data_IF_129615750396
#
_entry.id   IF_129615750396
#
_cell.length_a   1.000
_cell.length_b   1.000
_cell.length_c   1.000
_cell.angle_alpha   90.00
_cell.angle_beta   90.00
_cell.angle_gamma   90.00
#
_symmetry.space_group_name_H-M   'P 1'
#
loop_
_entity.id
_entity.type
_entity.pdbx_description
1 polymer ?
#
# COMPACT_ATOMS: atom_id res chain seq x y z
N UNK A 1 18.49 -7.50 -6.54
CA UNK A 1 17.78 -6.61 -7.63
C UNK A 1 16.69 -7.81 -8.30
N UNK A 2 15.48 -7.73 -8.59
CA UNK A 2 14.87 -8.65 -8.61
C UNK A 2 15.02 -9.70 -9.96
N UNK A 3 16.11 -9.34 -10.92
CA UNK A 3 16.11 -9.54 -11.74
C UNK A 3 17.22 -10.51 -11.95
N UNK A 4 18.23 -10.25 -11.20
CA UNK A 4 19.77 -10.92 -10.77
C UNK A 4 19.44 -12.12 -9.96
N UNK A 5 18.16 -12.11 -8.98
CA UNK A 5 17.45 -13.23 -8.58
C UNK A 5 16.65 -14.26 -9.23
N UNK A 6 16.47 -13.83 -10.51
CA UNK A 6 15.41 -14.33 -11.27
C UNK A 6 16.94 -14.92 -12.04
N UNK A 7 17.70 -14.39 -12.73
CA UNK A 7 19.09 -14.97 -13.70
C UNK A 7 20.05 -15.86 -12.72
N UNK A 8 20.27 -15.50 -11.53
CA UNK A 8 20.58 -16.43 -10.72
C UNK A 8 20.32 -17.94 -10.54
N UNK A 9 19.04 -17.58 -9.55
CA UNK A 9 18.38 -19.03 -9.43
C UNK A 9 17.41 -20.27 -10.83
N UNK A 10 17.47 -18.98 -11.91
CA UNK A 10 17.59 -19.92 -13.06
C UNK A 10 18.79 -20.46 -13.65
N UNK A 11 20.06 -19.83 -13.09
CA UNK A 11 20.75 -20.42 -13.77
C UNK A 11 21.66 -21.94 -12.86
N UNK A 12 21.15 -21.62 -11.14
CA UNK A 12 21.10 -22.88 -10.75
C UNK A 12 20.20 -24.20 -10.88
N UNK A 13 19.36 -23.83 -11.54
CA UNK A 13 17.92 -24.75 -12.29
C UNK A 13 18.41 -25.42 -12.89
N UNK A 14 19.54 -25.37 -13.55
CA UNK A 14 20.02 -26.12 -14.57
C UNK A 14 21.05 -27.03 -14.20
N UNK A 15 21.74 -27.25 -12.76
CA UNK A 15 22.06 -28.11 -12.29
C UNK A 15 21.18 -29.78 -12.26
N UNK A 16 21.38 -30.69 -13.25
CA UNK A 16 20.65 -32.13 -12.71
C UNK A 16 20.88 -32.44 -11.31
N UNK A 17 22.31 -32.26 -10.65
CA UNK A 17 21.94 -33.06 -9.55
C UNK A 17 21.29 -32.32 -8.47
N UNK A 18 20.75 -30.58 -8.09
CA UNK A 18 19.77 -30.16 -7.35
C UNK A 18 18.62 -31.51 -7.06
N UNK A 19 18.26 -31.38 -5.77
CA UNK A 19 17.36 -31.98 -4.47
C UNK A 19 16.03 -31.58 -5.11
N UNK A 20 14.70 -32.11 -5.67
CA UNK A 20 13.45 -31.76 -5.78
C UNK A 20 12.72 -30.54 -5.14
N UNK A 21 13.20 -30.07 -3.52
CA UNK A 21 12.95 -29.52 -2.76
C UNK A 21 13.36 -27.99 -2.90
N UNK A 22 14.84 -28.35 -3.00
CA UNK A 22 15.87 -27.21 -3.82
C UNK A 22 15.56 -26.56 -5.33
N UNK A 23 14.69 -27.59 -6.10
CA UNK A 23 14.12 -27.02 -7.33
C UNK A 23 13.26 -26.47 -6.83
N UNK A 24 12.14 -26.93 -6.27
CA UNK A 24 10.79 -26.26 -6.26
C UNK A 24 11.12 -24.88 -5.43
N UNK A 25 11.84 -24.66 -4.45
CA UNK A 25 12.32 -23.23 -3.63
C UNK A 25 13.03 -22.74 -4.53
N UNK A 26 13.78 -22.40 -5.63
CA UNK A 26 14.43 -22.10 -6.38
C UNK A 26 13.01 -21.45 -7.36
N UNK A 27 12.66 -22.37 -7.99
CA UNK A 27 11.30 -21.72 -8.45
C UNK A 27 10.57 -20.65 -8.02
N UNK A 28 10.00 -21.04 -6.91
CA UNK A 28 9.40 -20.12 -6.04
C UNK A 28 9.97 -18.64 -5.71
N UNK A 29 11.59 -18.32 -5.90
CA UNK A 29 11.72 -17.37 -5.89
C UNK A 29 12.16 -16.47 -7.04
N UNK A 30 11.93 -17.41 -8.38
CA UNK A 30 12.33 -16.87 -9.53
C UNK A 30 10.40 -16.55 -9.52
N UNK A 31 9.64 -17.24 -9.29
CA UNK A 31 8.27 -16.14 -9.75
C UNK A 31 7.93 -15.33 -8.72
N UNK A 32 8.40 -15.36 -7.43
CA UNK A 32 8.55 -14.34 -6.38
C UNK A 32 9.38 -12.80 -6.77
N UNK A 33 10.31 -13.02 -7.53
CA UNK A 33 11.02 -11.96 -8.54
C UNK A 33 10.41 -11.30 -9.88
N UNK A 34 9.61 -12.07 -10.26
CA UNK A 34 8.81 -12.30 -11.55
C UNK A 34 7.51 -11.25 -11.22
N UNK A 35 7.00 -11.73 -10.09
CA UNK A 35 5.89 -10.72 -9.62
C UNK A 35 6.23 -9.06 -8.64
N UNK A 36 7.06 -9.43 -8.20
CA UNK A 36 8.12 -8.24 -7.72
C UNK A 36 8.19 -7.08 -9.00
N UNK A 37 8.60 -7.69 -9.57
CA UNK A 37 9.21 -7.12 -10.87
C UNK A 37 8.11 -6.20 -11.83
N UNK A 38 7.02 -6.88 -12.24
CA UNK A 38 5.59 -6.37 -12.38
C UNK A 38 5.27 -5.27 -11.71
N UNK A 39 4.95 -5.52 -10.53
CA UNK A 39 4.23 -4.64 -9.60
C UNK A 39 5.28 -3.26 -10.26
N UNK A 40 6.53 -3.69 -9.54
CA UNK A 40 7.42 -2.41 -9.96
C UNK A 40 6.83 -1.45 -11.06
N UNK A 41 7.45 -2.47 -12.28
CA UNK A 41 6.97 -1.48 -13.61
C UNK A 41 5.60 -0.90 -13.83
N UNK A 42 5.04 -1.68 -13.27
CA UNK A 42 2.96 -1.56 -13.31
C UNK A 42 3.47 0.45 -12.31
N UNK A 43 3.79 0.20 -10.89
CA UNK A 43 4.28 1.28 -10.44
C UNK A 43 4.78 2.71 -10.92
N UNK A 44 5.83 2.37 -11.63
CA UNK A 44 6.45 3.27 -12.38
C UNK A 44 5.39 4.21 -13.30
N UNK A 45 5.39 3.15 -13.86
CA UNK A 45 4.22 3.62 -15.24
C UNK A 45 3.25 4.40 -14.94
N UNK A 46 2.45 4.20 -13.82
CA UNK A 46 1.30 4.81 -13.19
C UNK A 46 1.70 5.94 -12.54
N UNK A 47 2.63 6.30 -11.85
CA UNK A 47 3.39 7.41 -11.52
C UNK A 47 3.91 7.85 -12.51
N UNK A 48 4.76 7.61 -13.12
CA UNK A 48 4.87 8.96 -15.05
C UNK A 48 3.30 8.94 -15.48
N UNK A 49 2.52 8.56 -15.38
CA UNK A 49 0.97 8.85 -15.83
C UNK A 49 0.39 9.79 -14.70
N UNK A 50 0.30 9.98 -13.94
CA UNK A 50 -0.40 10.84 -12.43
C UNK A 50 0.94 12.17 -12.29
N UNK A 51 1.95 11.87 -12.38
CA UNK A 51 2.96 13.39 -12.75
C UNK A 51 2.52 14.16 -14.07
N UNK A 52 2.25 13.80 -15.00
CA UNK A 52 2.18 14.45 -16.25
C UNK A 52 1.00 14.91 -16.30
N UNK A 53 -0.47 14.13 -15.19
CA UNK A 53 -1.73 14.57 -15.07
C UNK A 53 -1.70 15.70 -14.37
N UNK A 54 -2.76 16.86 -14.66
CA UNK A 54 -3.08 17.91 -14.19
C UNK A 54 -4.84 17.70 -13.48
N UNK A 55 -5.26 17.27 -14.36
CA UNK A 55 -6.84 17.37 -13.80
C UNK A 55 -7.33 15.85 -13.73
N UNK A 56 -7.67 15.46 -12.71
CA UNK A 56 -8.65 14.04 -12.32
C UNK A 56 -10.08 13.72 -13.67
N UNK A 57 -10.00 12.80 -14.38
CA UNK A 57 -10.90 12.45 -15.32
C UNK A 57 -11.41 11.34 -14.57
N UNK A 58 -12.28 10.71 -15.47
CA UNK A 58 -13.71 9.66 -14.76
C UNK A 58 -13.93 9.27 -13.63
N UNK A 59 -14.20 11.21 -13.22
CA UNK A 59 -14.92 11.28 -11.65
C UNK A 59 -16.30 10.99 -12.21
N UNK A 60 -16.86 10.27 -10.58
CA UNK A 60 -18.19 9.44 -10.83
C UNK A 60 -18.65 9.51 -9.34
N UNK A 61 -19.77 8.90 -9.24
CA UNK A 61 -20.59 9.08 -7.59
C UNK A 61 -20.42 7.77 -7.40
N UNK A 62 -19.49 7.46 -5.88
CA UNK A 62 -19.53 6.06 -5.19
C UNK A 62 -19.46 6.06 -3.97
N UNK A 63 -19.93 4.84 -3.33
CA UNK A 63 -19.60 5.13 -1.69
C UNK A 63 -18.14 4.54 -0.98
N UNK A 64 -17.39 5.41 -0.79
CA UNK A 64 -16.52 5.35 0.37
C UNK A 64 -15.88 4.33 0.81
N UNK A 65 -16.88 4.37 1.84
CA UNK A 65 -17.30 3.11 2.89
C UNK A 65 -17.36 2.60 2.53
N UNK A 66 -17.39 1.65 1.46
CA UNK A 66 -17.76 0.48 0.81
C UNK A 66 -17.23 -0.09 0.08
N UNK A 67 -16.17 1.03 -0.73
CA UNK A 67 -14.69 0.93 -1.21
C UNK A 67 -13.65 0.67 -0.42
N UNK A 68 -13.61 0.98 0.88
CA UNK A 68 -12.40 1.01 2.14
C UNK A 68 -12.84 -0.60 2.39
N UNK A 69 -14.03 -0.85 2.62
CA UNK A 69 -14.86 -2.55 3.12
C UNK A 69 -13.86 -3.33 2.02
N UNK A 70 -14.15 -3.15 0.78
CA UNK A 70 -13.81 -3.68 0.00
C UNK A 70 -12.33 -4.19 0.07
N UNK A 71 -11.60 -2.77 0.06
CA UNK A 71 -10.05 -2.88 -0.28
C UNK A 71 -9.50 -3.75 0.76
N UNK A 72 -10.24 -3.83 2.09
CA UNK A 72 -9.97 -4.36 3.44
C UNK A 72 -9.92 -6.54 2.85
N UNK A 73 -11.34 -6.57 2.47
CA UNK A 73 -11.30 -7.89 1.84
C UNK A 73 -10.52 -8.23 1.21
N UNK A 74 -10.41 -7.23 -0.14
CA UNK A 74 -9.24 -7.87 -0.92
C UNK A 74 -7.86 -8.28 -0.22
N UNK A 75 -7.64 -7.88 0.82
CA UNK A 75 -6.29 -8.02 1.37
C UNK A 75 -6.44 -9.07 2.97
N UNK A 76 -7.84 -9.99 2.90
CA UNK A 76 -7.83 -11.04 3.56
C UNK A 76 -6.89 -11.85 4.26
N UNK A 77 -6.59 -12.75 3.07
CA UNK A 77 -5.35 -13.63 3.00
C UNK A 77 -4.17 -12.93 3.66
N UNK A 78 -3.65 -11.84 3.77
CA UNK A 78 -2.50 -10.83 4.26
C UNK A 78 -2.72 -10.38 5.49
N UNK A 79 -3.98 -10.50 6.01
CA UNK A 79 -4.18 -10.21 7.41
C UNK A 79 -4.31 -10.94 8.58
N UNK A 80 -5.30 -12.27 8.04
CA UNK A 80 -5.43 -13.60 8.35
C UNK A 80 -4.32 -14.10 8.60
N UNK A 81 -3.62 -14.44 7.77
CA UNK A 81 -2.32 -15.09 8.10
C UNK A 81 -1.52 -14.51 9.04
N UNK A 82 -1.39 -13.30 8.99
CA UNK A 82 -1.10 -12.59 10.34
C UNK A 82 -1.57 -12.78 12.06
N UNK A 83 -2.99 -12.75 11.66
CA UNK A 83 -4.06 -12.73 12.63
C UNK A 83 -3.74 -11.93 13.92
N UNK A 84 -4.42 -10.89 12.22
CA UNK A 84 -4.01 -9.08 13.26
C UNK A 84 -5.90 -8.80 13.32
N UNK A 85 -6.37 -8.13 14.49
CA UNK A 85 -7.25 -8.32 14.77
C UNK A 85 -7.68 -6.73 14.21
N UNK A 86 -8.86 -6.81 13.32
CA UNK A 86 -9.83 -5.57 12.83
C UNK A 86 -10.41 -4.90 13.51
N UNK A 87 -10.39 -3.44 13.40
CA UNK A 87 -11.29 -2.10 14.38
C UNK A 87 -11.75 -1.69 13.29
N UNK A 88 -12.71 -1.88 12.47
CA UNK A 88 -13.36 -0.69 11.49
C UNK A 88 -14.53 -0.43 11.42
N UNK A 89 -14.73 0.91 11.62
CA UNK A 89 -15.47 2.05 12.08
C UNK A 89 -15.55 2.92 10.92
N UNK A 90 -16.72 2.80 9.54
CA UNK A 90 -16.63 3.25 8.36
C UNK A 90 -18.00 4.38 8.51
N UNK A 91 -18.24 5.65 8.87
CA UNK A 91 -19.92 5.99 8.29
C UNK A 91 -19.53 6.21 6.90
N UNK A 92 -20.89 5.57 6.19
CA UNK A 92 -21.62 5.93 5.16
C UNK A 92 -21.26 7.45 4.41
N UNK A 93 -20.58 7.16 3.33
CA UNK A 93 -20.12 8.76 2.23
C UNK A 93 -20.23 8.12 1.08
N UNK A 94 -21.26 9.17 0.19
CA UNK A 94 -21.14 9.18 -0.98
C UNK A 94 -19.39 9.98 -1.23
N UNK A 95 -18.87 9.99 -2.19
CA UNK A 95 -17.98 10.69 -3.05
C UNK A 95 -17.83 11.10 -4.35
N UNK A 96 -17.84 11.81 -4.88
CA UNK A 96 -17.56 12.38 -6.19
C UNK A 96 -15.95 12.27 -6.87
N UNK A 97 -15.64 11.70 -7.11
CA UNK A 97 -13.92 11.52 -7.29
C UNK A 97 -13.59 9.96 -8.64
N UNK A 98 -12.42 9.76 -8.95
CA UNK A 98 -11.87 8.95 -9.32
C UNK A 98 -11.70 7.95 -8.86
N UNK A 99 -12.68 6.77 -8.55
CA UNK A 99 -12.60 5.23 -7.86
C UNK A 99 -11.68 4.54 -7.74
N UNK A 100 -11.06 4.42 -8.98
CA UNK A 100 -9.86 3.35 -9.06
C UNK A 100 -8.52 4.37 -8.54
N UNK A 101 -8.22 5.34 -8.46
CA UNK A 101 -7.32 5.97 -8.21
C UNK A 101 -7.64 5.84 -6.56
N UNK A 102 -8.77 6.62 -5.58
CA UNK A 102 -8.91 5.63 -4.31
C UNK A 102 -8.31 5.07 -3.75
N UNK A 103 -9.08 4.03 -4.49
CA UNK A 103 -8.79 2.27 -4.59
C UNK A 103 -7.43 1.90 -4.57
N UNK A 104 -6.29 2.54 -5.18
CA UNK A 104 -5.53 2.24 -5.29
C UNK A 104 -4.85 2.79 -4.17
N UNK A 105 -4.91 4.32 -3.14
CA UNK A 105 -4.55 4.46 -2.02
C UNK A 105 -5.55 3.82 -0.76
N UNK A 106 -6.38 3.16 -0.69
CA UNK A 106 -6.64 2.28 0.28
C UNK A 106 -6.23 1.19 0.65
N UNK A 107 -6.09 0.16 -0.96
CA UNK A 107 -4.85 -0.64 -0.99
C UNK A 107 -3.64 -0.46 -0.86
N UNK A 108 -2.44 0.63 -0.90
CA UNK A 108 -1.30 0.85 -0.56
C UNK A 108 -1.05 1.32 1.06
N UNK A 109 -2.24 1.75 1.57
CA UNK A 109 -1.82 2.28 2.56
C UNK A 109 -2.51 1.32 3.81
N UNK A 110 -3.62 0.03 3.23
CA UNK A 110 -4.01 -0.81 3.87
C UNK A 110 -2.56 -2.46 4.12
N UNK A 111 -1.85 -2.37 2.82
CA UNK A 111 -0.96 -3.19 2.72
C UNK A 111 0.53 -2.80 3.39
N UNK A 112 0.77 -1.79 3.54
CA UNK A 112 1.27 -1.03 4.31
C UNK A 112 1.26 -1.00 5.72
N UNK A 113 0.19 -0.98 6.36
CA UNK A 113 0.18 -1.20 7.57
C UNK A 113 -0.42 -2.57 8.12
N UNK A 114 -0.79 -3.80 7.06
CA UNK A 114 -0.51 -5.51 7.28
C UNK A 114 0.96 -5.66 7.79
N UNK A 115 1.65 -4.58 6.86
CA UNK A 115 3.13 -5.10 6.39
C UNK A 115 3.92 -5.11 7.75
N UNK A 116 3.88 -3.85 8.10
CA UNK A 116 4.46 -3.41 9.32
C UNK A 116 3.92 -3.85 10.41
N UNK A 117 2.82 -4.52 10.78
CA UNK A 117 2.10 -4.81 11.75
C UNK A 117 2.91 -6.48 12.36
N UNK A 118 2.84 -6.78 13.46
CA UNK A 118 3.86 -8.01 13.99
C UNK A 118 1.74 -8.89 13.93
N UNK A 119 2.19 -10.05 13.81
CA UNK A 119 1.58 -11.14 13.98
C UNK A 119 0.40 -11.17 15.52
N UNK A 120 -0.86 -11.08 15.32
CA UNK A 120 -1.63 -10.65 16.42
C UNK A 120 -2.19 -9.22 16.81
N UNK A 121 -1.59 -8.37 16.02
CA UNK A 121 -1.28 -7.02 16.23
C UNK A 121 -2.66 -6.12 15.61
N UNK A 122 -2.90 -4.88 15.82
CA UNK A 122 -4.15 -4.71 15.18
C UNK A 122 -4.04 -3.46 14.12
N UNK A 123 -5.40 -3.80 13.00
CA UNK A 123 -5.30 -2.82 12.16
C UNK A 123 -6.63 -1.84 12.08
N UNK A 124 -6.70 -0.83 12.44
CA UNK A 124 -7.93 -0.41 12.03
C UNK A 124 -8.08 0.82 11.16
N UNK A 125 -9.66 1.02 10.89
CA UNK A 125 -9.90 1.96 9.43
C UNK A 125 -11.48 2.92 10.05
N UNK A 126 -10.63 4.24 10.28
CA UNK A 126 -11.63 4.90 10.76
C UNK A 126 -12.22 5.74 9.60
N UNK A 127 -13.30 6.35 9.12
CA UNK A 127 -14.21 7.20 8.04
C UNK A 127 -15.06 7.73 8.64
N UNK A 128 -15.00 9.49 8.87
CA UNK A 128 -15.68 10.19 9.52
C UNK A 128 -15.89 11.87 8.61
N UNK A 129 -16.96 12.11 8.42
CA UNK A 129 -17.64 13.32 8.03
C UNK A 129 -17.16 14.37 9.06
N UNK A 130 -16.81 15.51 8.58
CA UNK A 130 -16.87 16.85 9.45
C UNK A 130 -16.53 18.11 8.26
N UNK A 131 -18.08 18.61 8.58
CA UNK A 131 -18.56 19.86 7.71
C UNK A 131 -18.16 18.95 5.59
N UNK A 132 -17.39 19.83 4.89
CA UNK A 132 -17.11 19.88 3.69
C UNK A 132 -15.98 18.63 3.31
N UNK A 133 -15.37 18.37 4.58
CA UNK A 133 -14.18 17.06 4.27
C UNK A 133 -14.82 15.59 4.66
N UNK A 134 -13.98 14.45 4.17
CA UNK A 134 -14.40 13.11 4.54
C UNK A 134 -12.59 12.89 4.84
N UNK A 135 -12.93 12.72 6.53
CA UNK A 135 -11.34 12.25 7.01
C UNK A 135 -11.29 10.22 6.95
N UNK A 136 -10.40 10.14 6.52
CA UNK A 136 -10.53 8.18 6.18
C UNK A 136 -9.02 8.09 7.27
N UNK A 137 -8.71 7.41 8.34
CA UNK A 137 -7.80 7.05 9.13
C UNK A 137 -7.69 5.70 8.91
N UNK A 138 -5.74 4.67 8.77
CA UNK A 138 -5.93 3.79 9.13
C UNK A 138 -4.58 3.95 9.73
N UNK A 139 -4.90 2.97 10.68
CA UNK A 139 -3.74 2.96 11.95
C UNK A 139 -3.08 1.81 12.20
N UNK A 140 -2.36 1.20 12.51
CA UNK A 140 -1.76 0.05 12.93
C UNK A 140 -0.82 0.21 14.44
N UNK A 141 -0.78 -1.06 15.12
CA UNK A 141 -0.16 -1.67 16.33
C UNK A 141 1.31 -1.56 15.51
N UNK A 142 2.01 -1.33 14.62
CA UNK A 142 3.30 -2.15 13.90
C UNK A 142 4.62 -1.45 14.81
N UNK A 143 5.76 -1.73 13.71
CA UNK A 143 6.80 -0.83 14.43
C UNK A 143 6.90 0.36 14.43
N UNK A 144 6.15 1.08 14.01
CA UNK A 144 6.22 2.49 14.05
C UNK A 144 7.48 2.74 13.08
N UNK A 145 7.63 4.60 13.50
CA UNK A 145 8.54 5.20 12.75
C UNK A 145 9.09 6.47 13.97
N UNK A 146 10.43 6.54 13.20
CA UNK A 146 10.82 7.78 13.79
C UNK A 146 10.62 9.38 13.26
N UNK A 147 10.86 10.28 13.21
CA UNK A 147 10.99 11.43 12.85
C UNK A 147 11.78 11.54 11.51
N UNK A 148 12.80 10.97 11.21
CA UNK A 148 13.79 11.19 10.48
C UNK A 148 13.05 10.24 9.44
N UNK A 149 12.68 9.26 9.45
CA UNK A 149 11.64 8.20 8.56
C UNK A 149 10.71 9.34 7.64
N UNK A 150 9.34 9.28 9.02
CA UNK A 150 8.29 10.19 8.19
C UNK A 150 8.44 11.81 7.36
N UNK A 151 9.77 11.92 7.40
CA UNK A 151 9.86 13.02 6.78
C UNK A 151 10.26 12.81 5.37
N UNK A 152 10.50 11.16 5.30
CA UNK A 152 11.23 11.03 3.73
C UNK A 152 10.53 9.78 3.40
N UNK A 153 9.01 9.16 3.88
CA UNK A 153 7.91 8.24 3.38
C UNK A 153 7.49 8.39 2.32
N UNK A 154 7.63 9.76 1.76
CA UNK A 154 6.55 10.02 0.81
C UNK A 154 7.89 10.49 -0.30
N UNK A 155 9.27 10.22 -0.16
CA UNK A 155 10.05 10.43 -1.10
C UNK A 155 9.81 8.90 -2.09
N UNK A 156 10.62 8.60 -3.24
CA UNK A 156 10.35 7.87 -4.49
C UNK A 156 11.33 6.89 -4.03
N UNK A 157 11.03 5.69 -4.01
CA UNK A 157 11.85 4.54 -3.91
C UNK A 157 12.41 4.58 -2.18
N UNK A 158 11.99 5.53 -1.54
CA UNK A 158 12.10 5.47 -0.23
C UNK A 158 11.77 4.02 0.32
N UNK A 159 12.55 3.14 1.06
CA UNK A 159 12.29 1.75 2.15
C UNK A 159 13.47 2.30 3.52
N UNK A 160 12.77 2.13 4.23
CA UNK A 160 13.36 1.93 5.63
C UNK A 160 14.92 1.27 5.55
N UNK A 161 14.16 -0.08 5.19
CA UNK A 161 14.83 -1.30 5.46
C UNK A 161 15.26 -1.46 3.95
N UNK A 162 16.59 -1.66 3.98
CA UNK A 162 17.20 -2.34 2.80
C UNK A 162 17.77 -3.96 2.64
N UNK A 163 16.48 -4.38 3.19
CA UNK A 163 16.87 -6.05 3.54
C UNK A 163 15.99 -6.78 1.98
N UNK A 164 16.55 -7.09 1.05
CA UNK A 164 15.89 -7.85 0.46
C UNK A 164 14.91 -8.50 0.30
N UNK A 165 14.62 -9.24 1.46
CA UNK A 165 13.92 -9.93 1.73
C UNK A 165 12.64 -8.99 1.99
N UNK A 166 12.73 -8.10 2.24
CA UNK A 166 11.26 -6.91 2.55
C UNK A 166 10.41 -6.19 1.40
N UNK A 167 9.40 -6.91 0.70
CA UNK A 167 8.56 -6.88 -0.62
C UNK A 167 8.53 -5.47 -0.32
N UNK A 168 8.81 -4.54 -1.32
CA UNK A 168 8.26 -3.44 -1.41
C UNK A 168 9.46 -2.21 -1.98
N UNK A 169 8.78 -1.54 -3.34
CA UNK A 169 9.39 -1.04 -4.16
C UNK A 169 9.44 0.46 -3.89
N UNK A 170 9.00 1.04 -2.71
CA UNK A 170 8.95 2.51 -2.17
C UNK A 170 8.29 3.50 -2.79
N UNK A 171 7.44 2.96 -3.56
CA UNK A 171 6.60 3.80 -4.76
C UNK A 171 4.91 3.93 -4.27
N UNK A 172 4.63 2.98 -3.56
CA UNK A 172 2.94 3.03 -2.71
C UNK A 172 2.99 4.31 -2.16
N UNK A 173 3.96 5.20 -1.46
CA UNK A 173 3.12 5.99 -0.39
C UNK A 173 3.61 7.62 -1.45
N UNK A 174 4.20 7.21 -2.56
CA UNK A 174 4.68 8.09 -3.39
C UNK A 174 3.34 8.36 -4.16
N UNK A 175 3.04 7.27 -4.77
CA UNK A 175 1.55 7.39 -5.73
C UNK A 175 0.46 7.93 -4.63
N UNK A 176 0.33 7.25 -3.84
CA UNK A 176 -0.44 7.87 -2.72
C UNK A 176 -0.94 9.32 -2.35
N UNK A 177 0.53 9.52 -2.14
CA UNK A 177 0.46 10.96 -2.09
C UNK A 177 0.26 12.20 -3.34
N UNK A 178 0.82 11.78 -4.30
CA UNK A 178 0.33 12.33 -6.00
C UNK A 178 -0.98 12.45 -5.68
N UNK A 179 -1.94 10.94 -5.63
CA UNK A 179 -3.02 10.87 -6.12
C UNK A 179 -4.18 11.89 -4.96
N UNK A 180 -3.72 11.85 -3.57
CA UNK A 180 -4.35 12.57 -2.91
C UNK A 180 -4.10 14.25 -2.85
N UNK A 181 -3.08 14.67 -3.75
CA UNK A 181 -2.43 16.23 -4.09
C UNK A 181 -3.63 16.19 -5.73
N UNK A 182 -3.77 15.27 -6.25
CA UNK A 182 -4.54 15.40 -7.34
C UNK A 182 -5.77 16.22 -7.14
N UNK A 183 -6.82 15.32 -6.08
CA UNK A 183 -8.21 15.37 -5.53
C UNK A 183 -8.15 16.49 -4.61
N UNK A 184 -6.87 17.78 -4.54
CA UNK A 184 -7.08 18.89 -3.58
C UNK A 184 -7.57 18.37 -2.38
N UNK A 185 -6.53 17.10 -1.62
CA UNK A 185 -6.77 16.19 -0.58
C UNK A 185 -5.42 16.69 -0.01
N UNK A 186 -5.15 16.00 1.29
CA UNK A 186 -4.06 15.96 2.27
C UNK A 186 -3.55 14.69 2.51
N UNK A 187 -2.65 14.10 3.07
CA UNK A 187 -2.48 12.88 3.93
C UNK A 187 -1.24 13.53 4.98
N UNK A 188 -1.86 12.94 5.97
CA UNK A 188 -0.81 13.17 7.13
C UNK A 188 -0.60 11.96 8.31
N UNK A 189 0.37 12.02 8.72
CA UNK A 189 1.24 10.87 9.11
C UNK A 189 1.40 11.10 10.87
N UNK A 190 1.05 10.13 11.68
CA UNK A 190 1.63 10.28 13.06
C UNK A 190 1.74 8.82 12.86
N UNK A 191 3.29 8.73 13.81
CA UNK A 191 3.44 7.25 14.22
C UNK A 191 4.87 7.70 15.52
N UNK A 192 4.80 6.64 16.10
CA UNK A 192 6.34 6.31 17.56
C UNK A 192 6.50 5.14 17.63
N UNK A 193 8.18 4.95 17.33
CA UNK A 193 8.57 3.64 17.24
C UNK A 193 7.76 2.48 18.40
N UNK A 194 7.46 1.41 17.97
CA UNK A 194 7.11 0.81 18.92
C UNK A 194 5.82 0.84 19.20
N UNK A 195 5.01 1.64 18.48
CA UNK A 195 3.49 2.27 18.99
C UNK A 195 2.62 2.01 17.73
N UNK A 196 3.14 1.92 16.82
CA UNK A 196 2.44 1.94 15.50
C UNK A 196 2.51 3.35 14.56
N UNK A 197 2.01 3.10 13.20
CA UNK A 197 1.63 4.25 12.46
C UNK A 197 0.03 4.92 12.25
N UNK A 198 0.00 5.86 12.23
CA UNK A 198 -1.60 6.30 11.85
C UNK A 198 -1.24 7.72 10.16
N UNK A 199 -2.29 6.87 9.29
CA UNK A 199 -2.30 7.61 8.56
C UNK A 199 -3.79 8.09 8.33
N UNK A 200 -3.66 9.44 8.00
CA UNK A 200 -4.61 10.37 7.53
C UNK A 200 -5.21 10.93 6.49
N UNK A 201 -5.92 10.61 5.35
CA UNK A 201 -6.10 11.29 4.43
C UNK A 201 -7.75 11.98 4.31
N UNK A 202 -7.23 13.32 4.01
CA UNK A 202 -8.64 14.23 4.22
C UNK A 202 -8.75 14.39 3.36
N UNK A 203 -9.84 14.50 2.22
CA UNK A 203 -10.27 14.96 0.54
C UNK A 203 -11.41 15.65 0.68
N UNK A 204 -11.42 16.83 0.05
CA UNK A 204 -12.98 17.76 0.30
C UNK A 204 -14.36 16.88 -0.33
N UNK A 205 -15.19 17.38 0.06
CA UNK A 205 -16.67 16.85 -0.30
C UNK A 205 -16.95 18.09 -1.55
N UNK A 206 -16.63 17.48 -2.61
CA UNK A 206 -17.79 18.51 -3.41
C UNK A 206 -19.15 17.89 -3.59
N UNK A 207 -20.04 19.20 -3.53
CA UNK A 207 -21.47 18.40 -4.24
C UNK A 207 -21.18 18.21 -5.44
N UNK A 208 -22.23 17.20 -5.77
CA UNK A 208 -22.63 16.57 -7.35
C UNK A 208 -23.13 17.53 -7.79
#
# INVERSE_FOLDING_TARGET
TPLAAIEGYATLLQDPSLSEADRNEYTRIIIDSTRQLTTMTGNILLLSRLEKQEIVTGRTTFSLDEQIRQAILLLEPLWEKKHLNLDIDLTACKFYGNCEMLQQVWINLLQNAIKFTPAGGMLSAKLVITGDKVRVSIRDTGVGMDDATMKRIFEKFYSRNSDPNEKGNGLGLSITKRIIDLMHGTIEVSSQVDEGSCFTVILPLEKA
#
